data_IF_914788738481
#
_entry.id   IF_914788738481
#
_cell.length_a   1.000
_cell.length_b   1.000
_cell.length_c   1.000
_cell.angle_alpha   90.00
_cell.angle_beta   90.00
_cell.angle_gamma   90.00
#
_symmetry.space_group_name_H-M   'P 1'
#
loop_
_entity.id
_entity.type
_entity.pdbx_description
1 polymer ?
#
# COMPACT_ATOMS: atom_id res chain seq x y z
N UNK A 1 -7.62 22.05 -14.57
CA UNK A 1 -7.91 20.28 -15.56
C UNK A 1 -8.74 19.81 -15.32
N UNK A 2 -9.51 19.18 -16.79
CA UNK A 2 -10.38 18.27 -16.44
C UNK A 2 -10.00 16.66 -15.86
N UNK A 3 -10.59 15.75 -14.87
CA UNK A 3 -10.04 14.31 -14.32
C UNK A 3 -10.71 13.66 -15.38
N UNK A 4 -9.65 12.49 -16.27
CA UNK A 4 -9.84 11.54 -17.26
C UNK A 4 -10.11 10.60 -16.56
N UNK A 5 -11.09 9.69 -16.96
CA UNK A 5 -11.23 8.02 -16.36
C UNK A 5 -10.56 7.41 -17.61
N UNK A 6 -9.83 6.21 -17.10
CA UNK A 6 -9.37 5.55 -17.99
C UNK A 6 -9.79 3.77 -17.36
N UNK A 7 -10.37 3.02 -18.36
CA UNK A 7 -10.90 1.41 -18.23
C UNK A 7 -9.93 0.79 -17.55
N UNK A 8 -9.37 0.01 -16.86
CA UNK A 8 -8.76 -1.10 -16.37
C UNK A 8 -8.61 -2.52 -16.64
N UNK A 9 -8.31 -3.30 -16.97
CA UNK A 9 -8.45 -4.64 -17.65
C UNK A 9 -8.64 -5.66 -15.92
N UNK A 10 -8.88 -4.55 -15.07
CA UNK A 10 -8.98 -5.10 -13.36
C UNK A 10 -10.39 -4.56 -12.96
N UNK A 11 -10.83 -4.85 -11.69
CA UNK A 11 -11.94 -4.20 -11.56
C UNK A 11 -11.30 -3.04 -10.32
N UNK A 12 -10.97 -2.16 -11.51
CA UNK A 12 -10.50 -0.65 -10.81
C UNK A 12 -10.42 0.61 -12.00
N UNK A 13 -10.23 1.83 -11.43
CA UNK A 13 -10.96 2.54 -11.71
C UNK A 13 -9.83 3.40 -11.97
N UNK A 14 -8.63 4.24 -13.12
CA UNK A 14 -7.39 5.16 -12.92
C UNK A 14 -8.38 6.34 -13.48
N UNK A 15 -8.26 7.54 -12.16
CA UNK A 15 -8.36 8.68 -12.21
C UNK A 15 -7.18 9.75 -12.54
N UNK A 16 -7.08 10.91 -13.44
CA UNK A 16 -5.93 11.70 -13.95
C UNK A 16 -6.63 13.21 -13.73
N UNK A 17 -5.14 13.99 -13.27
CA UNK A 17 -5.36 15.11 -12.99
C UNK A 17 -6.60 15.25 -11.50
N UNK A 18 -6.01 14.18 -10.78
CA UNK A 18 -6.57 14.24 -9.60
C UNK A 18 -5.64 15.20 -8.24
N UNK A 19 -6.30 16.29 -8.05
CA UNK A 19 -5.52 16.87 -6.44
C UNK A 19 -4.84 15.93 -5.38
N UNK A 20 -3.81 16.55 -4.57
CA UNK A 20 -3.30 15.57 -3.52
C UNK A 20 -4.82 15.51 -2.38
N UNK A 21 -5.41 16.91 -2.11
CA UNK A 21 -6.27 17.33 -1.06
C UNK A 21 -7.46 16.53 -1.99
N UNK A 22 -7.80 16.11 -3.06
CA UNK A 22 -8.92 14.71 -3.47
C UNK A 22 -8.65 13.92 -2.70
N UNK A 23 -7.61 13.06 -3.34
CA UNK A 23 -7.08 11.81 -2.77
C UNK A 23 -7.11 12.00 -1.36
N UNK A 24 -6.46 13.09 -0.34
CA UNK A 24 -6.52 12.67 1.15
C UNK A 24 -8.15 12.68 1.17
N UNK A 25 -9.13 13.61 1.03
CA UNK A 25 -10.58 13.29 1.41
C UNK A 25 -11.04 11.90 1.28
N UNK A 26 -10.81 11.55 -0.43
CA UNK A 26 -10.66 10.04 -0.54
C UNK A 26 -10.57 9.14 0.62
N UNK A 27 -9.20 9.06 0.96
CA UNK A 27 -8.42 8.37 1.91
C UNK A 27 -9.46 8.18 3.24
N UNK A 28 -9.36 9.06 3.65
CA UNK A 28 -10.06 9.57 4.95
C UNK A 28 -11.86 9.04 4.74
N UNK A 29 -12.29 9.55 3.60
CA UNK A 29 -13.83 9.32 4.04
C UNK A 29 -14.04 7.84 3.61
N UNK A 30 -13.09 6.72 2.71
CA UNK A 30 -13.18 5.39 2.82
C UNK A 30 -12.48 4.72 3.57
N UNK A 31 -11.86 5.33 4.97
CA UNK A 31 -10.60 4.71 5.91
C UNK A 31 -11.80 3.59 6.37
N UNK A 32 -12.98 3.97 6.53
CA UNK A 32 -14.02 2.38 6.95
C UNK A 32 -14.43 1.59 6.05
N UNK A 33 -14.26 1.76 5.02
CA UNK A 33 -14.60 1.23 3.61
C UNK A 33 -13.38 -0.23 3.38
N UNK A 34 -13.82 -1.60 3.80
CA UNK A 34 -12.92 -2.64 3.57
C UNK A 34 -12.98 -2.94 2.02
N UNK A 35 -11.86 -3.53 1.32
CA UNK A 35 -12.13 -4.08 0.37
C UNK A 35 -11.59 -2.81 -0.76
N UNK A 36 -11.08 -1.57 -0.40
CA UNK A 36 -11.12 -0.82 -1.62
C UNK A 36 -9.81 -0.58 -1.68
N UNK A 37 -8.86 -0.19 -2.38
CA UNK A 37 -7.33 0.07 -2.39
C UNK A 37 -7.20 1.40 -3.36
N UNK A 38 -6.39 2.28 -2.59
CA UNK A 38 -6.12 3.63 -3.03
C UNK A 38 -4.22 3.24 -3.61
N UNK A 39 -4.21 3.63 -5.16
CA UNK A 39 -2.77 3.94 -5.49
C UNK A 39 -2.71 5.10 -5.75
N UNK A 40 -1.75 6.71 -5.32
CA UNK A 40 -1.40 7.87 -5.64
C UNK A 40 -0.53 7.83 -6.32
N UNK A 41 -0.02 8.83 -7.76
CA UNK A 41 1.38 9.40 -8.32
C UNK A 41 1.18 10.11 -8.88
N UNK A 42 1.08 11.37 -8.13
CA UNK A 42 1.19 12.87 -8.85
C UNK A 42 0.01 13.24 -9.73
N UNK A 43 -0.78 12.89 -8.95
CA UNK A 43 -2.27 13.33 -10.11
C UNK A 43 -2.83 12.22 -10.51
N UNK A 44 -2.10 11.47 -11.01
CA UNK A 44 -2.84 10.01 -11.16
C UNK A 44 -3.12 9.08 -9.80
N UNK A 45 -4.70 8.87 -9.83
CA UNK A 45 -5.41 7.91 -8.56
C UNK A 45 -5.95 6.50 -9.57
N UNK A 46 -5.45 5.45 -8.60
CA UNK A 46 -5.89 4.48 -9.04
C UNK A 46 -6.64 4.03 -7.69
N UNK A 47 -7.97 3.53 -8.24
CA UNK A 47 -9.13 2.77 -7.30
C UNK A 47 -9.43 1.76 -7.07
N UNK A 48 -9.17 0.45 -6.66
CA UNK A 48 -8.77 -0.80 -6.86
C UNK A 48 -9.53 -1.74 -6.39
N UNK A 49 -10.68 -2.60 -6.23
CA UNK A 49 -11.45 -3.60 -5.58
C UNK A 49 -10.77 -4.88 -5.81
N UNK A 50 -9.59 -5.53 -4.56
CA UNK A 50 -8.91 -6.90 -4.75
C UNK A 50 -10.08 -7.48 -5.33
N UNK A 51 -9.86 -8.27 -5.95
CA UNK A 51 -10.13 -9.82 -6.13
C UNK A 51 -10.04 -11.21 -5.42
N UNK A 52 -11.15 -12.34 -5.22
CA UNK A 52 -10.40 -13.53 -4.34
C UNK A 52 -9.16 -14.31 -4.41
N UNK A 53 -8.87 -14.27 -5.48
CA UNK A 53 -7.36 -14.68 -6.17
C UNK A 53 -6.25 -13.77 -5.71
N UNK A 54 -6.66 -12.78 -5.66
CA UNK A 54 -5.37 -11.54 -5.38
C UNK A 54 -5.40 -11.76 -3.58
N UNK A 55 -6.98 -11.92 -2.87
CA UNK A 55 -6.51 -12.21 -1.42
C UNK A 55 -6.12 -13.61 -1.13
N UNK A 56 -6.02 -14.46 -1.77
CA UNK A 56 -5.82 -15.93 -1.34
C UNK A 56 -3.73 -15.63 -1.88
N UNK A 57 -3.57 -15.23 -3.35
CA UNK A 57 -2.18 -14.92 -3.45
C UNK A 57 -1.54 -13.76 -2.27
N UNK A 58 -1.91 -13.24 -1.90
CA UNK A 58 -1.65 -12.28 -0.75
C UNK A 58 -1.10 -12.95 0.78
N UNK A 59 -2.47 -14.20 0.99
CA UNK A 59 -2.26 -15.00 2.51
C UNK A 59 -1.17 -15.69 1.74
N UNK A 60 -0.71 -16.47 1.04
CA UNK A 60 0.17 -17.47 0.38
C UNK A 60 1.75 -16.65 0.75
N UNK A 61 1.73 -15.80 0.61
CA UNK A 61 3.12 -14.63 0.46
C UNK A 61 3.36 -14.33 1.62
N UNK A 62 2.15 -13.91 2.42
CA UNK A 62 2.22 -13.85 3.44
C UNK A 62 2.53 -14.75 4.64
N UNK A 63 2.45 -15.57 4.74
CA UNK A 63 2.32 -17.26 5.29
C UNK A 63 3.86 -17.71 5.10
N UNK A 64 4.20 -17.29 3.98
CA UNK A 64 5.82 -17.36 3.06
C UNK A 64 6.76 -16.42 4.18
N UNK A 65 6.56 -15.29 4.08
CA UNK A 65 7.11 -14.53 4.81
C UNK A 65 7.65 -14.80 6.51
N UNK A 66 6.25 -15.32 6.79
CA UNK A 66 6.46 -15.26 8.55
C UNK A 66 6.76 -16.75 9.01
N UNK A 67 6.47 -17.79 7.74
CA UNK A 67 7.21 -19.03 7.94
C UNK A 67 9.06 -18.29 7.93
N UNK A 68 9.35 -18.18 7.04
CA UNK A 68 11.15 -17.64 6.84
C UNK A 68 11.59 -17.31 7.70
N UNK A 69 10.72 -16.06 8.46
CA UNK A 69 11.47 -14.95 9.56
C UNK A 69 11.04 -16.19 10.80
N UNK A 70 9.74 -16.62 11.45
CA UNK A 70 10.51 -17.88 12.18
C UNK A 70 11.27 -18.55 12.33
N UNK A 71 11.54 -19.35 11.14
CA UNK A 71 12.43 -20.84 11.02
C UNK A 71 14.36 -20.00 11.53
N UNK A 72 14.41 -18.68 10.51
CA UNK A 72 15.52 -17.61 10.74
C UNK A 72 15.52 -17.11 12.02
N UNK A 73 14.82 -17.49 12.99
CA UNK A 73 14.49 -16.69 14.31
C UNK A 73 14.50 -15.11 13.95
N UNK A 74 14.27 -14.27 13.05
CA UNK A 74 14.18 -12.89 13.12
C UNK A 74 12.93 -12.45 13.69
N UNK A 75 12.75 -11.53 14.54
CA UNK A 75 11.59 -10.49 15.37
C UNK A 75 10.93 -9.73 13.61
N UNK A 76 9.77 -9.95 13.59
CA UNK A 76 9.15 -9.09 12.67
C UNK A 76 7.69 -8.20 13.00
N UNK A 77 7.54 -7.32 12.83
CA UNK A 77 6.03 -6.67 12.80
C UNK A 77 5.22 -6.73 11.56
N UNK A 78 4.16 -7.52 11.21
CA UNK A 78 3.30 -7.55 10.65
C UNK A 78 2.45 -6.76 10.65
N UNK A 79 1.93 -5.66 10.10
CA UNK A 79 0.80 -4.61 9.93
C UNK A 79 -0.06 -4.67 8.90
N UNK A 80 -0.05 -5.99 7.66
CA UNK A 80 -0.96 -6.02 6.77
C UNK A 80 -1.26 -4.98 5.93
N UNK A 81 -2.26 -3.91 5.45
CA UNK A 81 -1.86 -3.08 4.82
C UNK A 81 -2.24 -1.61 5.87
N UNK A 82 -1.17 -1.21 5.51
CA UNK A 82 -0.84 0.81 5.76
C UNK A 82 -1.14 1.52 5.09
N UNK A 83 -1.65 2.43 4.93
CA UNK A 83 -1.86 3.70 4.35
C UNK A 83 0.27 4.46 4.14
N UNK A 84 0.17 4.67 3.56
CA UNK A 84 1.71 5.31 3.21
C UNK A 84 1.01 6.29 2.34
N UNK A 85 1.38 7.73 3.08
CA UNK A 85 1.44 9.05 2.48
C UNK A 85 2.38 9.05 2.72
N UNK A 86 3.16 10.33 1.42
CA UNK A 86 4.19 11.42 1.16
C UNK A 86 3.93 12.32 0.76
N UNK A 87 2.72 13.35 1.34
CA UNK A 87 2.40 14.54 0.33
C UNK A 87 4.35 15.37 0.30
N UNK A 88 4.86 15.51 0.57
CA UNK A 88 6.31 16.36 -0.40
C UNK A 88 6.60 15.24 -1.71
N UNK A 89 5.91 14.35 -1.75
CA UNK A 89 6.27 13.17 -2.76
C UNK A 89 5.20 13.18 -3.80
N UNK A 90 4.12 13.73 -3.37
CA UNK A 90 2.77 13.65 -3.72
C UNK A 90 2.62 12.16 -4.04
N UNK A 91 2.68 11.07 -3.39
CA UNK A 91 2.44 9.72 -3.57
C UNK A 91 2.06 9.53 -2.22
N UNK A 92 0.90 8.26 -2.33
CA UNK A 92 0.37 7.32 -1.41
C UNK A 92 0.17 5.93 -2.44
N UNK A 93 0.51 5.11 -1.21
CA UNK A 93 -0.18 3.71 -1.36
C UNK A 93 -0.29 2.98 -0.33
N UNK A 94 -1.58 1.96 -0.44
CA UNK A 94 -2.00 0.84 0.52
C UNK A 94 -1.45 -0.59 0.05
N UNK A 95 -0.08 -0.75 0.35
CA UNK A 95 0.35 -1.96 0.20
C UNK A 95 -0.42 -3.33 0.69
N UNK A 96 -0.58 -4.27 -0.28
CA UNK A 96 -1.38 -5.30 0.35
C UNK A 96 -0.60 -6.03 1.35
N UNK A 97 0.34 -5.66 2.04
CA UNK A 97 1.37 -6.53 3.00
C UNK A 97 2.46 -5.42 3.50
N UNK A 98 2.75 -5.51 4.60
CA UNK A 98 3.98 -4.73 4.61
C UNK A 98 4.58 -5.18 6.36
N UNK A 99 5.79 -5.26 6.52
CA UNK A 99 6.82 -6.13 7.30
C UNK A 99 7.79 -5.13 8.36
N UNK A 100 7.67 -4.55 9.25
CA UNK A 100 9.10 -4.25 9.83
C UNK A 100 9.81 -4.98 10.32
N UNK A 101 10.93 -5.31 9.92
CA UNK A 101 12.17 -6.15 9.95
C UNK A 101 13.45 -5.58 11.24
N UNK A 102 13.86 -4.66 10.02
CA UNK A 102 15.02 -3.84 10.73
C UNK A 102 14.91 -3.21 11.92
N UNK A 103 13.52 -2.24 11.34
CA UNK A 103 12.69 -1.57 12.23
C UNK A 103 11.90 -1.61 13.17
N UNK A 104 11.47 -3.06 13.34
CA UNK A 104 10.79 -3.58 14.17
C UNK A 104 11.02 -2.69 15.44
N UNK A 105 12.21 -2.95 16.52
CA UNK A 105 12.61 -2.58 17.79
C UNK A 105 11.59 -1.55 17.53
N UNK A 106 12.02 -0.71 16.89
CA UNK A 106 11.62 0.99 16.93
C UNK A 106 9.90 1.38 16.79
N UNK A 107 9.11 0.17 15.97
CA UNK A 107 8.17 0.80 16.02
C UNK A 107 6.92 -0.24 16.70
N UNK A 108 7.39 -1.53 17.72
CA UNK A 108 6.49 -2.59 18.03
C UNK A 108 5.81 -2.40 19.48
N UNK A 109 6.07 -0.84 19.89
CA UNK A 109 5.23 -0.28 20.53
C UNK A 109 3.97 0.69 20.17
N UNK A 110 3.90 0.78 19.20
CA UNK A 110 3.54 2.38 18.20
C UNK A 110 1.71 1.49 18.10
N UNK A 111 0.69 1.89 18.49
CA UNK A 111 -0.60 2.09 18.23
C UNK A 111 -0.88 1.95 16.60
N UNK A 112 0.00 3.24 16.05
CA UNK A 112 -0.25 4.16 14.85
C UNK A 112 1.42 4.16 14.57
N UNK A 113 0.81 4.56 13.03
CA UNK A 113 2.33 4.31 12.32
C UNK A 113 2.13 5.80 11.79
N UNK A 114 3.24 7.12 11.80
CA UNK A 114 3.45 8.40 10.96
C UNK A 114 4.41 8.00 9.96
N UNK A 115 4.14 7.81 9.09
CA UNK A 115 5.52 7.86 8.57
C UNK A 115 6.19 9.37 7.80
N UNK A 116 5.54 10.59 8.71
CA UNK A 116 6.19 11.45 8.56
C UNK A 116 7.51 11.79 9.91
N UNK A 117 7.47 10.71 10.97
CA UNK A 117 8.33 10.86 11.70
C UNK A 117 8.42 9.13 12.11
N UNK A 118 7.78 7.95 11.90
CA UNK A 118 8.64 6.75 12.16
C UNK A 118 8.92 6.44 10.48
N UNK A 119 9.87 5.46 10.97
CA UNK A 119 10.67 4.76 10.22
C UNK A 119 9.52 4.28 8.70
N UNK A 120 9.81 4.47 7.84
CA UNK A 120 9.00 3.04 6.81
C UNK A 120 8.96 1.68 6.70
N UNK A 121 8.42 1.11 6.78
CA UNK A 121 8.16 -0.12 6.66
C UNK A 121 9.37 -0.96 5.96
N UNK A 122 10.14 -2.17 6.20
CA UNK A 122 11.56 -2.54 5.45
C UNK A 122 10.79 -3.39 4.44
N UNK A 123 9.89 -4.20 4.17
CA UNK A 123 9.68 -5.07 2.90
C UNK A 123 7.61 -4.50 2.90
N UNK A 124 7.22 -4.50 1.69
CA UNK A 124 6.05 -4.46 1.30
C UNK A 124 5.75 -5.64 0.12
N UNK A 125 4.65 -6.24 0.18
CA UNK A 125 4.13 -6.73 -1.09
C UNK A 125 2.99 -6.66 -1.50
N UNK A 126 3.16 -6.21 -3.39
CA UNK A 126 2.00 -6.00 -3.85
C UNK A 126 1.70 -7.14 -4.27
N UNK A 127 0.13 -7.34 -4.87
CA UNK A 127 -0.06 -8.42 -5.80
C UNK A 127 -0.65 -8.05 -6.89
N UNK A 128 0.12 -8.15 -7.85
CA UNK A 128 -0.77 -7.62 -9.40
C UNK A 128 -1.22 -9.02 -9.82
N UNK A 129 -2.41 -9.78 -10.53
CA UNK A 129 -2.80 -10.21 -11.20
C UNK A 129 -2.75 -9.65 -12.64
N UNK A 130 -2.83 -9.22 -12.57
CA UNK A 130 -2.55 -8.41 -14.47
C UNK A 130 -2.13 -7.41 -14.21
N UNK A 131 -1.57 -6.61 -15.33
CA UNK A 131 -0.28 -5.78 -15.51
C UNK A 131 -1.06 -4.58 -14.53
N UNK A 132 -0.09 -3.43 -13.86
CA UNK A 132 -0.81 -2.24 -13.26
C UNK A 132 -0.97 -1.38 -14.44
N UNK A 133 -2.14 -0.80 -14.40
CA UNK A 133 -2.03 0.59 -15.26
C UNK A 133 -1.09 1.64 -14.86
N UNK A 134 -0.93 1.97 -13.56
CA UNK A 134 0.27 2.91 -13.20
C UNK A 134 1.80 2.08 -12.64
N UNK A 135 2.52 3.10 -12.97
CA UNK A 135 3.95 2.57 -12.34
C UNK A 135 3.66 2.58 -10.76
N UNK A 136 3.73 1.58 -9.77
CA UNK A 136 3.38 1.38 -8.39
C UNK A 136 4.48 2.57 -7.76
N UNK A 137 4.10 3.51 -6.95
CA UNK A 137 5.20 4.55 -6.47
C UNK A 137 6.12 4.04 -5.79
N UNK A 138 7.15 4.13 -5.71
CA UNK A 138 8.38 3.36 -4.85
C UNK A 138 8.36 4.38 -3.84
N UNK A 139 8.59 3.75 -2.34
CA UNK A 139 8.53 5.03 -1.10
C UNK A 139 10.19 4.86 -0.94
N UNK A 140 10.79 5.78 -0.78
CA UNK A 140 12.11 5.74 0.03
C UNK A 140 12.44 4.95 1.06
N UNK A 141 13.44 3.87 0.73
CA UNK A 141 14.00 3.18 1.97
C UNK A 141 12.82 1.73 2.31
N UNK A 142 12.10 1.15 1.15
CA UNK A 142 11.00 0.21 1.07
C UNK A 142 11.78 -0.61 0.18
N UNK A 143 12.15 -2.05 0.69
CA UNK A 143 11.80 -3.24 -0.31
C UNK A 143 10.24 -3.80 -1.30
N UNK A 144 10.27 -3.91 -2.46
CA UNK A 144 8.47 -4.26 -2.97
C UNK A 144 9.42 -5.20 -3.81
#
# INVERSE_FOLDING_TARGET
MTATLIQTPQPGVVLKNISWQTYESLVNELAQQRGIRLTYDRGTLEIMTPSALHEGNKQILGRFVETVTEELNVEIRSLGSLTCRREDLERGLEPDQCYYIENEKMVRSLNQINLNQDPPPDLVIEIDITSSSINRPRLPGVLI
#
